data_IF_259540668215
#
_entry.id   IF_259540668215
#
_cell.length_a   1.000
_cell.length_b   1.000
_cell.length_c   1.000
_cell.angle_alpha   90.00
_cell.angle_beta   90.00
_cell.angle_gamma   90.00
#
_symmetry.space_group_name_H-M   'P 1'
#
loop_
_entity.id
_entity.type
_entity.pdbx_description
1 polymer ?
#
# COMPACT_ATOMS: atom_id res chain seq x y z
N UNK A 1 22.15 -32.39 -19.39
CA UNK A 1 21.16 -31.97 -17.82
C UNK A 1 21.97 -31.27 -16.75
N UNK A 2 21.59 -29.87 -16.21
CA UNK A 2 22.06 -29.18 -15.47
C UNK A 2 21.93 -29.79 -14.37
N UNK A 3 22.49 -29.20 -13.41
CA UNK A 3 22.40 -30.00 -11.49
C UNK A 3 20.69 -29.33 -11.20
N UNK A 4 20.06 -29.90 -11.16
CA UNK A 4 18.82 -28.94 -10.08
C UNK A 4 19.06 -29.06 -8.71
N UNK A 5 18.84 -28.25 -8.18
CA UNK A 5 19.16 -28.11 -6.44
C UNK A 5 17.70 -27.45 -5.82
N UNK A 6 17.84 -27.42 -4.95
CA UNK A 6 16.23 -26.56 -4.04
C UNK A 6 17.62 -25.52 -3.26
N UNK A 7 17.22 -24.50 -3.43
CA UNK A 7 17.43 -23.42 -2.39
C UNK A 7 16.58 -22.70 -1.72
N UNK A 8 16.57 -22.65 -0.79
CA UNK A 8 15.77 -21.81 0.55
C UNK A 8 15.96 -20.21 0.48
N UNK A 9 15.32 -19.55 0.07
CA UNK A 9 14.78 -18.58 0.05
C UNK A 9 14.42 -17.54 1.17
N UNK A 10 14.60 -17.53 2.80
CA UNK A 10 13.82 -16.81 3.78
C UNK A 10 13.72 -18.34 4.82
N UNK A 11 12.90 -18.46 5.65
CA UNK A 11 11.90 -16.91 5.84
C UNK A 11 12.66 -16.05 6.93
N UNK A 12 13.65 -16.18 7.04
CA UNK A 12 14.77 -14.57 7.62
C UNK A 12 15.87 -14.71 6.52
N UNK A 13 15.82 -13.47 5.88
CA UNK A 13 16.80 -13.22 4.89
C UNK A 13 17.46 -11.65 5.31
N UNK A 14 18.32 -11.76 5.17
CA UNK A 14 19.25 -10.05 4.96
C UNK A 14 18.53 -8.84 4.82
N UNK A 15 18.57 -9.05 3.11
CA UNK A 15 17.70 -8.23 2.32
C UNK A 15 16.41 -7.93 2.63
N UNK A 16 15.54 -8.73 3.42
CA UNK A 16 14.14 -8.77 3.17
C UNK A 16 13.67 -8.12 4.25
N UNK A 17 12.72 -7.06 4.80
CA UNK A 17 12.02 -6.93 5.48
C UNK A 17 11.39 -7.35 6.31
N UNK A 18 10.82 -8.59 5.93
CA UNK A 18 9.60 -8.88 6.54
C UNK A 18 9.93 -10.78 5.98
N UNK A 19 9.35 -11.67 6.84
CA UNK A 19 9.48 -13.06 6.64
C UNK A 19 8.91 -13.34 5.51
N UNK A 20 9.65 -13.89 4.22
CA UNK A 20 8.72 -14.91 3.10
C UNK A 20 10.15 -15.98 3.02
N UNK A 21 9.01 -17.16 2.72
CA UNK A 21 10.20 -18.34 2.29
C UNK A 21 10.03 -18.59 0.87
N UNK A 22 10.55 -19.06 -0.01
CA UNK A 22 10.53 -19.40 -1.34
C UNK A 22 11.37 -20.51 -1.37
N UNK A 23 10.78 -21.53 -1.67
CA UNK A 23 11.77 -22.88 -2.32
C UNK A 23 11.95 -22.69 -3.65
N UNK A 24 13.28 -22.45 -4.13
CA UNK A 24 13.94 -22.00 -5.18
C UNK A 24 14.53 -23.19 -5.89
N UNK A 25 13.63 -23.69 -7.03
CA UNK A 25 14.16 -24.97 -8.01
C UNK A 25 15.27 -24.29 -8.74
N UNK A 26 16.27 -24.41 -8.94
CA UNK A 26 17.26 -23.87 -9.66
C UNK A 26 17.95 -25.56 -10.80
N UNK A 27 18.27 -24.61 -12.14
CA UNK A 27 19.30 -25.19 -12.86
C UNK A 27 20.22 -24.52 -13.09
N UNK A 28 21.61 -24.89 -12.50
CA UNK A 28 22.55 -24.33 -12.52
C UNK A 28 22.10 -22.86 -12.02
N UNK A 29 22.43 -21.73 -12.47
CA UNK A 29 21.89 -20.83 -11.62
C UNK A 29 20.34 -19.78 -12.03
N UNK A 30 19.44 -20.67 -12.73
CA UNK A 30 18.72 -20.05 -13.36
C UNK A 30 17.16 -20.99 -12.61
N UNK A 31 16.36 -20.06 -12.01
CA UNK A 31 15.35 -20.61 -11.00
C UNK A 31 14.58 -20.92 -12.05
N UNK A 32 14.29 -22.00 -12.58
CA UNK A 32 13.10 -23.14 -12.90
C UNK A 32 12.11 -23.03 -12.14
N UNK A 33 11.56 -23.21 -11.05
CA UNK A 33 10.26 -23.16 -10.21
C UNK A 33 10.73 -22.56 -8.63
N UNK A 34 9.42 -21.51 -8.66
CA UNK A 34 9.51 -20.81 -7.04
C UNK A 34 8.34 -20.90 -6.63
N UNK A 35 8.49 -21.97 -5.24
CA UNK A 35 7.35 -22.47 -4.40
C UNK A 35 6.98 -21.25 -3.01
N UNK A 36 6.33 -20.42 -2.94
CA UNK A 36 6.29 -19.44 -2.01
C UNK A 36 5.17 -20.20 -0.89
N UNK A 37 5.95 -20.19 0.36
CA UNK A 37 5.41 -20.74 2.14
C UNK A 37 5.03 -19.30 2.74
N UNK A 38 3.89 -19.26 2.61
CA UNK A 38 3.26 -17.95 3.97
C UNK A 38 2.50 -18.44 5.23
N UNK A 39 2.70 -17.95 5.76
CA UNK A 39 1.72 -18.28 7.55
C UNK A 39 2.80 -17.33 8.87
N UNK A 40 4.08 -17.42 8.47
CA UNK A 40 5.04 -17.04 9.88
C UNK A 40 4.77 -15.59 10.50
N UNK A 41 3.80 -15.09 10.55
CA UNK A 41 3.35 -14.09 10.87
C UNK A 41 1.75 -13.52 10.89
N UNK A 42 1.33 -15.05 10.91
CA UNK A 42 -0.15 -14.76 10.98
C UNK A 42 -0.96 -14.89 12.33
N UNK A 43 -1.46 -14.07 12.49
CA UNK A 43 -2.20 -13.45 13.65
C UNK A 43 -4.09 -13.76 14.28
N UNK A 44 -4.49 -13.96 12.71
CA UNK A 44 -5.77 -14.50 13.63
C UNK A 44 -6.80 -12.98 13.54
N UNK A 45 -6.25 -12.16 13.00
CA UNK A 45 -7.39 -11.04 13.00
C UNK A 45 -8.39 -11.05 12.02
N UNK A 46 -8.67 -11.76 11.28
CA UNK A 46 -9.78 -11.78 10.85
C UNK A 46 -10.74 -12.44 11.44
N UNK A 47 -10.43 -13.85 12.96
CA UNK A 47 -10.90 -14.28 13.29
C UNK A 47 -12.03 -13.23 14.75
N UNK A 48 -10.40 -12.35 15.09
CA UNK A 48 -10.64 -11.22 16.34
C UNK A 48 -12.17 -10.73 16.24
N UNK A 49 -12.40 -10.03 14.61
CA UNK A 49 -13.62 -9.28 14.42
C UNK A 49 -15.00 -10.09 14.75
N UNK A 50 -14.75 -11.61 14.78
CA UNK A 50 -16.17 -12.01 15.47
C UNK A 50 -16.40 -11.86 16.86
N UNK A 51 -15.11 -12.05 17.82
CA UNK A 51 -15.23 -11.52 19.02
C UNK A 51 -15.13 -10.28 19.96
N UNK A 52 -14.30 -8.93 18.89
CA UNK A 52 -14.64 -7.69 19.35
C UNK A 52 -15.74 -6.49 18.82
N UNK A 53 -16.15 -5.49 19.74
CA UNK A 53 -17.04 -5.30 18.92
C UNK A 53 -16.79 -4.02 18.11
N UNK A 54 -17.85 -3.63 17.05
CA UNK A 54 -17.18 -2.92 15.27
C UNK A 54 -16.31 -1.87 15.59
N UNK A 55 -16.36 -1.18 16.74
CA UNK A 55 -15.76 -0.08 16.87
C UNK A 55 -14.43 -0.25 16.85
N UNK A 56 -14.00 -0.96 18.05
CA UNK A 56 -13.01 -1.32 18.39
C UNK A 56 -12.71 -2.45 17.53
N UNK A 57 -12.57 -2.90 16.98
CA UNK A 57 -11.99 -3.26 15.53
C UNK A 57 -11.61 -2.03 14.27
N UNK A 58 -11.76 -1.13 14.45
CA UNK A 58 -11.34 -0.75 13.64
C UNK A 58 -9.89 0.14 14.17
N UNK A 59 -9.21 -0.07 15.33
CA UNK A 59 -8.11 -0.17 16.28
C UNK A 59 -7.25 -1.26 15.67
N UNK A 60 -8.16 -2.50 15.57
CA UNK A 60 -7.07 -3.82 15.24
C UNK A 60 -6.88 -3.80 13.68
N UNK A 61 -8.01 -3.48 13.09
CA UNK A 61 -7.72 -3.57 11.75
C UNK A 61 -6.36 -2.85 11.30
N UNK A 62 -6.25 -1.60 11.90
CA UNK A 62 -4.76 -0.64 11.25
C UNK A 62 -3.75 -1.68 11.99
N UNK A 63 -3.66 -2.34 12.82
CA UNK A 63 -2.27 -2.88 13.30
C UNK A 63 -2.46 -4.13 12.31
N UNK A 64 -3.53 -4.58 11.01
CA UNK A 64 -2.61 -5.28 10.34
C UNK A 64 -1.61 -5.00 9.73
N UNK A 65 -1.09 -4.11 9.73
CA UNK A 65 0.11 -3.76 9.02
C UNK A 65 0.67 -2.43 9.52
N UNK A 66 1.69 -2.06 10.27
CA UNK A 66 2.61 -0.96 10.24
C UNK A 66 2.69 0.18 9.39
N UNK A 67 2.73 -0.07 7.79
CA UNK A 67 3.28 0.99 7.13
C UNK A 67 1.67 1.62 5.95
N UNK A 68 0.87 0.54 5.94
CA UNK A 68 -0.75 0.90 5.23
C UNK A 68 -1.38 0.88 6.37
N UNK A 69 -1.11 1.04 7.75
CA UNK A 69 -2.04 0.99 8.78
C UNK A 69 -3.13 2.24 8.44
N UNK A 70 -3.31 3.60 7.61
CA UNK A 70 -4.30 3.95 7.26
C UNK A 70 -5.27 3.38 6.47
N UNK A 71 -4.50 3.11 5.35
CA UNK A 71 -5.29 2.39 4.30
C UNK A 71 -6.53 1.05 4.95
N UNK A 72 -5.56 0.28 6.13
CA UNK A 72 -7.00 -0.51 6.66
C UNK A 72 -7.87 -0.47 7.39
N UNK A 73 -7.31 0.72 8.52
CA UNK A 73 -8.10 1.86 8.86
C UNK A 73 -10.23 2.45 8.11
N UNK A 74 -9.12 2.99 7.13
CA UNK A 74 -10.33 3.35 5.90
C UNK A 74 -10.96 2.48 5.24
N UNK A 75 -10.29 1.12 5.12
CA UNK A 75 -11.02 0.17 3.83
C UNK A 75 -11.97 -0.61 5.56
N UNK A 76 -12.07 -0.53 6.99
CA UNK A 76 -12.81 -1.38 7.19
C UNK A 76 -14.06 0.17 7.58
N UNK A 77 -13.24 0.91 7.65
CA UNK A 77 -14.43 2.04 8.27
C UNK A 77 -15.27 2.17 6.87
N UNK A 78 -14.54 2.81 5.94
CA UNK A 78 -15.67 2.05 4.35
C UNK A 78 -16.48 1.22 4.75
N UNK A 79 -15.95 0.00 5.03
CA UNK A 79 -17.05 -1.05 5.04
C UNK A 79 -18.08 -0.96 5.90
N UNK A 80 -18.20 -0.41 7.25
CA UNK A 80 -18.68 -0.51 8.04
C UNK A 80 -19.82 0.72 7.60
N UNK A 81 -19.25 1.80 7.31
CA UNK A 81 -20.40 2.52 7.00
C UNK A 81 -21.09 2.58 5.77
N UNK A 82 -21.00 1.30 4.45
CA UNK A 82 -21.95 1.20 3.90
C UNK A 82 -22.71 -0.09 4.26
N UNK A 83 -22.41 -1.13 5.33
CA UNK A 83 -23.14 -1.66 5.83
C UNK A 83 -24.33 -1.40 7.00
N UNK A 84 -23.88 0.26 7.08
CA UNK A 84 -24.75 0.73 7.91
C UNK A 84 -25.52 1.52 7.99
N UNK A 85 -25.43 2.21 6.24
CA UNK A 85 -25.92 3.38 5.71
C UNK A 85 -25.97 4.65 6.10
N UNK A 86 -24.04 4.81 6.69
CA UNK A 86 -23.88 5.94 7.29
C UNK A 86 -23.24 6.65 6.14
N UNK A 87 -23.93 7.36 5.74
CA UNK A 87 -23.51 9.21 5.02
C UNK A 87 -22.12 9.61 5.96
N UNK A 88 -21.02 10.21 5.61
CA UNK A 88 -19.98 10.88 6.41
C UNK A 88 -19.97 12.47 6.07
N UNK A 89 -19.88 13.12 6.43
CA UNK A 89 -19.67 14.57 6.12
C UNK A 89 -18.30 14.41 5.01
N UNK A 90 -18.27 15.26 4.18
CA UNK A 90 -17.69 15.79 3.10
C UNK A 90 -16.30 16.17 3.90
N UNK A 91 -16.38 16.97 5.20
CA UNK A 91 -14.82 17.35 5.29
C UNK A 91 -14.06 15.97 5.97
N UNK A 92 -14.34 15.02 6.17
CA UNK A 92 -14.25 14.13 6.77
C UNK A 92 -13.66 13.65 5.42
N UNK A 93 -14.54 13.16 3.94
CA UNK A 93 -13.78 12.47 3.15
C UNK A 93 -12.58 13.20 2.51
N UNK A 94 -12.29 14.46 2.73
CA UNK A 94 -10.84 14.95 2.19
C UNK A 94 -10.02 14.94 3.14
N UNK A 95 -9.84 15.11 4.65
CA UNK A 95 -9.41 14.40 5.46
C UNK A 95 -8.81 12.86 5.24
N UNK A 96 -9.80 12.36 4.74
CA UNK A 96 -9.05 10.89 4.73
C UNK A 96 -8.45 10.73 3.15
N UNK A 97 -8.88 11.33 2.17
CA UNK A 97 -8.02 11.66 1.14
C UNK A 97 -6.69 12.26 1.53
N UNK A 98 -6.60 13.58 1.93
CA UNK A 98 -5.41 13.70 2.49
C UNK A 98 -4.04 12.62 3.28
N UNK A 99 -5.06 12.05 4.49
CA UNK A 99 -4.02 11.19 5.03
C UNK A 99 -4.07 9.77 4.11
N UNK A 100 -4.86 9.45 3.24
CA UNK A 100 -4.07 8.01 2.39
C UNK A 100 -2.96 8.55 1.63
N UNK A 101 -2.87 9.69 1.11
CA UNK A 101 -1.81 9.86 -0.09
C UNK A 101 -0.46 10.18 0.84
N UNK A 102 -0.89 11.00 2.08
CA UNK A 102 0.79 11.25 2.98
C UNK A 102 0.99 9.74 3.04
N UNK A 103 0.01 8.61 3.71
CA UNK A 103 0.34 6.96 3.86
C UNK A 103 0.97 6.62 2.73
N UNK A 104 0.95 6.92 1.58
CA UNK A 104 1.33 6.74 -0.13
C UNK A 104 2.17 7.11 -0.17
N UNK A 105 3.01 8.57 0.36
CA UNK A 105 3.98 9.42 0.09
C UNK A 105 4.85 8.51 1.00
N UNK A 106 4.71 8.13 2.30
CA UNK A 106 5.33 8.05 3.41
C UNK A 106 5.83 6.33 2.60
N UNK A 107 5.06 5.30 2.44
CA UNK A 107 4.85 4.16 1.64
C UNK A 107 6.00 3.87 0.63
N UNK A 108 6.13 4.69 -0.66
CA UNK A 108 6.81 4.78 -1.64
C UNK A 108 8.33 5.38 -1.22
N UNK A 109 8.30 6.20 -0.23
CA UNK A 109 9.68 6.78 -0.01
C UNK A 109 10.25 5.50 0.74
N UNK A 110 9.27 4.68 1.56
CA UNK A 110 9.91 3.60 2.49
C UNK A 110 10.81 2.50 1.66
N UNK A 111 9.88 2.18 0.30
CA UNK A 111 9.80 0.88 -0.87
C UNK A 111 11.21 1.89 -1.53
N UNK A 112 11.45 2.84 -2.12
CA UNK A 112 12.52 3.51 -2.82
C UNK A 112 13.90 3.35 -1.96
N UNK A 113 13.66 3.16 -0.96
CA UNK A 113 14.93 3.11 0.23
C UNK A 113 15.46 1.83 0.54
N UNK A 114 13.96 1.04 0.76
CA UNK A 114 14.34 -0.59 0.27
C UNK A 114 15.40 -1.25 -0.62
N UNK A 115 14.66 -0.55 -1.77
CA UNK A 115 15.12 -1.21 -3.38
C UNK A 115 16.79 -0.37 -3.17
N UNK A 116 16.69 1.17 -3.18
CA UNK A 116 18.09 1.76 -2.98
C UNK A 116 19.35 0.66 -2.32
N UNK A 117 19.29 -0.10 -0.64
CA UNK A 117 19.45 -0.83 -0.11
C UNK A 117 20.21 -2.46 -0.51
N UNK A 118 18.95 -3.06 -1.84
CA UNK A 118 19.25 -3.77 -2.14
C UNK A 118 20.36 -3.70 -3.74
N UNK A 119 20.35 -2.83 -4.07
CA UNK A 119 21.77 -2.08 -5.23
C UNK A 119 22.94 -1.82 -4.02
N UNK A 120 22.98 -1.95 -3.07
CA UNK A 120 24.17 -1.33 -2.41
C UNK A 120 24.33 0.14 -2.31
N UNK A 121 23.23 0.87 -2.39
CA UNK A 121 23.14 2.50 -2.55
C UNK A 121 23.07 3.06 -0.90
N UNK A 122 23.49 2.74 -0.27
CA UNK A 122 23.35 2.91 1.35
C UNK A 122 23.03 4.66 1.86
N UNK A 123 24.10 4.97 1.13
CA UNK A 123 23.54 7.30 0.51
C UNK A 123 21.89 7.49 0.38
N UNK A 124 21.51 6.74 -0.50
CA UNK A 124 19.98 6.84 -0.99
C UNK A 124 19.53 6.28 -0.38
N UNK A 125 19.45 5.02 0.40
CA UNK A 125 18.93 4.26 1.68
C UNK A 125 18.60 5.83 2.57
N UNK A 126 19.15 5.91 2.97
CA UNK A 126 19.26 7.11 4.14
C UNK A 126 18.61 8.21 3.55
N UNK A 127 18.87 8.81 2.42
CA UNK A 127 18.37 9.74 1.82
C UNK A 127 16.66 9.69 1.99
N UNK A 128 16.45 8.70 1.32
CA UNK A 128 15.23 8.44 1.48
C UNK A 128 13.78 8.39 2.32
N UNK A 129 15.16 7.65 3.52
CA UNK A 129 14.51 7.59 5.23
C UNK A 129 14.03 8.88 5.57
N UNK A 130 15.59 9.86 5.41
CA UNK A 130 15.59 11.35 5.92
C UNK A 130 14.00 12.27 5.17
N UNK A 131 13.81 12.28 4.41
CA UNK A 131 12.43 12.65 3.18
C UNK A 131 11.09 12.12 3.90
N UNK A 132 11.02 10.58 4.22
CA UNK A 132 10.34 9.67 4.51
C UNK A 132 10.23 10.74 6.53
N UNK A 133 10.66 10.99 6.69
CA UNK A 133 11.01 11.37 8.36
C UNK A 133 10.11 12.89 8.58
N UNK A 134 10.16 13.45 7.45
CA UNK A 134 9.60 14.54 7.56
C UNK A 134 7.45 14.82 7.40
N UNK A 135 7.38 13.34 6.60
CA UNK A 135 6.02 12.98 6.76
C UNK A 135 5.52 12.37 7.90
N UNK A 136 6.43 11.26 8.93
CA UNK A 136 6.04 10.91 9.89
C UNK A 136 6.35 12.07 11.08
N UNK A 137 6.76 12.83 11.02
CA UNK A 137 6.67 14.00 12.05
C UNK A 137 5.12 14.85 12.29
N UNK A 138 4.66 15.08 10.45
CA UNK A 138 3.28 15.24 10.25
C UNK A 138 2.38 14.56 11.25
N UNK A 139 2.54 13.39 10.83
CA UNK A 139 1.12 12.04 11.30
C UNK A 139 1.71 12.23 12.98
N UNK A 140 2.46 12.63 13.40
CA UNK A 140 3.09 12.63 14.84
C UNK A 140 2.26 13.70 15.65
N UNK A 141 2.36 14.71 14.87
CA UNK A 141 1.84 16.26 15.45
C UNK A 141 0.44 16.26 15.36
N UNK A 142 -0.11 15.60 14.28
CA UNK A 142 -1.60 15.65 14.38
C UNK A 142 -2.49 14.68 15.06
N UNK A 143 -1.87 13.21 14.92
CA UNK A 143 -2.25 12.25 15.69
C UNK A 143 -1.94 11.72 16.88
N UNK A 144 -0.85 12.25 16.66
CA UNK A 144 0.08 11.41 18.33
C UNK A 144 0.60 10.50 17.96
N UNK A 145 0.48 9.77 16.83
CA UNK A 145 1.56 8.02 16.27
C UNK A 145 1.91 8.52 14.60
N UNK A 146 3.16 8.26 15.10
CA UNK A 146 3.79 7.99 13.66
C UNK A 146 3.27 7.36 12.66
N UNK A 147 3.24 5.91 13.20
CA UNK A 147 2.65 5.23 11.81
C UNK A 147 1.30 4.34 12.01
N UNK A 148 0.80 3.70 13.36
CA UNK A 148 -0.68 3.38 13.76
C UNK A 148 -1.29 4.69 13.89
N UNK A 149 -1.77 5.75 13.31
CA UNK A 149 -3.02 7.07 13.17
C UNK A 149 -3.90 6.70 14.21
N UNK A 150 -4.79 5.93 14.63
CA UNK A 150 -6.32 5.77 14.66
C UNK A 150 -6.74 7.14 14.10
N UNK A 151 -6.74 7.63 13.54
CA UNK A 151 -7.51 8.85 12.52
C UNK A 151 -8.74 8.15 12.32
N UNK A 152 -8.99 7.13 11.15
CA UNK A 152 -10.13 6.86 10.92
C UNK A 152 -11.42 6.55 11.88
N UNK A 153 -12.74 7.19 11.40
CA UNK A 153 -13.66 6.29 12.63
C UNK A 153 -14.91 5.98 11.92
N UNK A 154 -15.65 5.14 12.55
CA UNK A 154 -16.96 5.03 11.99
C UNK A 154 -17.77 5.94 11.58
N UNK A 155 -18.03 6.54 10.54
CA UNK A 155 -19.21 8.09 10.39
C UNK A 155 -17.84 9.60 10.57
N UNK A 156 -16.70 9.36 9.99
CA UNK A 156 -16.08 10.02 9.68
C UNK A 156 -14.50 10.04 10.22
N UNK A 157 -13.39 11.26 10.85
CA UNK A 157 -12.41 10.94 11.56
C UNK A 157 -12.60 11.45 13.20
N UNK A 158 -11.70 10.94 13.65
CA UNK A 158 -11.82 11.12 15.57
C UNK A 158 -11.42 12.62 15.30
N UNK A 159 -10.30 13.04 15.32
CA UNK A 159 -10.47 14.32 15.20
C UNK A 159 -10.74 15.54 13.86
N UNK A 160 -10.57 16.85 13.55
CA UNK A 160 -10.74 17.90 12.66
C UNK A 160 -9.02 18.02 12.79
N UNK A 161 -8.45 18.40 11.86
CA UNK A 161 -7.70 19.47 11.29
C UNK A 161 -7.69 20.57 11.18
N UNK A 162 -6.72 21.38 12.00
CA UNK A 162 -6.70 23.28 11.81
C UNK A 162 -6.23 23.62 10.29
N UNK A 163 -7.04 25.10 10.00
CA UNK A 163 -6.44 25.60 8.60
C UNK A 163 -4.47 25.76 8.87
N UNK A 164 -4.12 25.81 9.89
CA UNK A 164 -2.77 25.97 10.34
C UNK A 164 -2.16 25.07 9.69
N UNK A 165 -2.80 24.25 10.78
CA UNK A 165 -1.91 22.02 10.82
C UNK A 165 -2.02 21.88 9.09
N UNK A 166 -3.24 22.22 8.14
CA UNK A 166 -3.31 21.61 6.56
C UNK A 166 -2.11 22.81 6.19
N UNK A 167 -2.23 24.19 6.39
CA UNK A 167 -1.08 24.97 5.98
C UNK A 167 0.78 24.13 5.95
N UNK A 168 0.77 23.60 7.20
CA UNK A 168 2.22 22.91 7.41
C UNK A 168 2.24 21.84 6.16
N UNK A 169 1.00 20.52 6.56
CA UNK A 169 0.86 19.77 5.62
C UNK A 169 1.16 20.14 3.97
N UNK A 170 1.05 21.07 3.51
CA UNK A 170 1.46 21.83 2.27
C UNK A 170 2.77 22.17 2.13
N UNK A 171 3.13 22.61 3.59
CA UNK A 171 4.56 23.37 3.25
C UNK A 171 5.74 22.38 3.09
N UNK A 172 5.69 21.11 4.00
CA UNK A 172 5.96 19.76 3.97
C UNK A 172 6.20 19.12 2.74
N UNK A 173 4.93 19.11 2.16
CA UNK A 173 5.17 18.48 0.32
C UNK A 173 6.00 19.39 -0.20
N UNK A 174 5.34 20.78 0.00
CA UNK A 174 6.41 21.72 -1.38
C UNK A 174 8.46 21.25 -0.66
N UNK A 175 8.36 21.05 0.55
CA UNK A 175 9.92 21.20 1.41
C UNK A 175 10.34 19.70 0.79
N UNK A 176 9.52 18.66 0.47
CA UNK A 176 10.29 17.47 0.49
C UNK A 176 10.06 17.35 -1.20
N UNK A 177 9.41 17.61 -2.39
CA UNK A 177 9.04 17.86 -3.78
C UNK A 177 10.45 17.76 -4.54
N UNK A 178 11.43 18.70 -4.28
CA UNK A 178 12.15 18.90 -5.22
C UNK A 178 13.77 17.62 -4.82
N UNK A 179 13.46 17.03 -3.18
CA UNK A 179 14.52 15.76 -2.86
C UNK A 179 13.45 14.75 -3.79
N UNK A 180 12.70 14.37 -3.63
CA UNK A 180 12.08 13.38 -4.15
C UNK A 180 12.01 13.45 -5.72
N UNK A 181 11.87 14.47 -6.49
CA UNK A 181 12.77 14.70 -7.66
C UNK A 181 13.75 14.40 -8.00
N UNK A 182 14.86 14.41 -7.10
CA UNK A 182 15.97 14.46 -7.62
C UNK A 182 16.06 12.69 -6.84
N UNK A 183 15.32 12.71 -5.72
CA UNK A 183 15.68 10.57 -5.51
C UNK A 183 15.32 9.96 -6.97
N UNK A 184 13.69 10.48 -7.49
CA UNK A 184 13.21 9.91 -8.78
C UNK A 184 14.10 9.90 -10.10
N UNK A 185 14.84 11.04 -10.05
CA UNK A 185 16.15 10.98 -11.11
C UNK A 185 16.97 10.20 -11.16
N UNK A 186 17.58 9.56 -9.83
CA UNK A 186 18.53 8.84 -9.43
C UNK A 186 18.15 7.11 -10.19
N UNK A 187 17.14 7.17 -9.65
CA UNK A 187 16.25 5.50 -10.22
C UNK A 187 15.57 5.38 -11.44
N UNK A 188 15.78 6.96 -12.08
CA UNK A 188 15.65 6.78 -13.87
C UNK A 188 16.68 7.03 -14.57
N UNK A 189 17.80 7.31 -14.24
CA UNK A 189 19.01 7.90 -15.00
C UNK A 189 20.23 6.89 -14.64
N UNK A 190 20.71 6.15 -13.27
CA UNK A 190 21.59 5.70 -13.02
C UNK A 190 21.72 4.44 -13.66
N UNK A 191 23.10 3.82 -14.06
CA UNK A 191 22.79 2.89 -15.40
C UNK A 191 23.60 1.64 -15.19
N UNK A 192 23.46 1.21 -13.05
CA UNK A 192 23.62 0.08 -12.48
C UNK A 192 22.43 0.04 -12.12
N UNK A 193 21.38 0.43 -11.59
CA UNK A 193 19.34 0.20 -11.77
C UNK A 193 18.94 -0.19 -12.90
N UNK A 194 19.20 0.76 -14.19
CA UNK A 194 19.04 0.29 -15.31
C UNK A 194 18.80 -0.72 -15.68
N UNK A 195 20.33 -1.28 -15.88
CA UNK A 195 21.11 -1.98 -16.14
C UNK A 195 20.39 -3.92 -15.75
N UNK A 196 19.99 -3.08 -14.70
CA UNK A 196 19.40 -4.47 -13.60
C UNK A 196 18.12 -4.81 -13.54
N UNK A 197 17.20 -3.33 -13.61
CA UNK A 197 15.71 -3.50 -13.20
C UNK A 197 15.09 -3.42 -14.92
N UNK A 198 15.53 -2.81 -16.31
CA UNK A 198 15.04 -2.76 -17.86
C UNK A 198 14.82 -4.37 -17.85
N UNK A 199 13.62 -4.64 -18.40
CA UNK A 199 13.42 -6.43 -19.40
C UNK A 199 13.77 -6.82 -18.27
N UNK A 200 14.07 -6.86 -17.05
CA UNK A 200 13.53 -8.16 -15.39
C UNK A 200 12.48 -8.35 -15.03
N UNK A 201 11.88 -9.14 -14.79
CA UNK A 201 11.16 -9.97 -14.34
C UNK A 201 9.45 -9.35 -15.07
N UNK A 202 9.61 -9.60 -16.19
CA UNK A 202 8.81 -9.14 -17.41
C UNK A 202 7.28 -9.29 -16.71
N UNK A 203 6.14 -8.89 -16.41
CA UNK A 203 4.80 -9.28 -16.68
C UNK A 203 4.20 -8.74 -17.78
N UNK A 204 3.80 -9.44 -19.20
CA UNK A 204 2.57 -8.35 -19.40
C UNK A 204 1.25 -8.37 -19.14
N UNK A 205 0.76 -7.66 -20.32
CA UNK A 205 -0.42 -6.89 -19.82
C UNK A 205 -1.66 -8.54 -19.52
N UNK A 206 -1.78 -9.49 -20.26
CA UNK A 206 -2.22 -10.90 -20.24
C UNK A 206 -2.07 -10.92 -18.78
N UNK A 207 -0.63 -11.82 -18.45
CA UNK A 207 -0.06 -11.83 -17.36
C UNK A 207 -0.78 -11.39 -15.98
N UNK A 208 -0.97 -9.97 -16.22
CA UNK A 208 -1.27 -9.17 -14.66
C UNK A 208 -3.31 -9.37 -15.05
N UNK A 209 -3.66 -9.31 -15.78
CA UNK A 209 -5.06 -9.82 -16.07
C UNK A 209 -5.68 -11.35 -15.49
N UNK A 210 -4.77 -12.25 -16.34
CA UNK A 210 -4.80 -13.99 -15.46
C UNK A 210 -4.30 -14.13 -14.28
N UNK A 211 -3.52 -12.90 -13.63
CA UNK A 211 -3.03 -13.27 -12.25
C UNK A 211 -3.92 -12.50 -11.32
N UNK A 212 -4.72 -11.31 -11.88
CA UNK A 212 -5.32 -10.64 -11.15
C UNK A 212 -4.59 -9.54 -10.45
N UNK A 213 -3.53 -9.32 -10.89
CA UNK A 213 -2.36 -8.20 -10.44
C UNK A 213 -3.18 -7.09 -9.99
N UNK A 214 -2.50 -6.28 -8.92
CA UNK A 214 -3.04 -4.85 -8.81
C UNK A 214 -2.12 -3.94 -8.42
N UNK A 215 -2.36 -2.98 -8.11
CA UNK A 215 -1.31 -1.22 -7.76
C UNK A 215 -0.41 -1.17 -8.63
N UNK A 216 0.89 -0.72 -8.34
CA UNK A 216 1.96 -0.49 -9.44
C UNK A 216 2.42 -1.95 -9.71
N UNK A 217 2.20 -2.84 -9.40
CA UNK A 217 2.29 -3.92 -10.24
C UNK A 217 2.00 -3.94 -11.65
N UNK A 218 0.40 -4.38 -11.68
CA UNK A 218 -0.94 -3.85 -12.40
C UNK A 218 -0.46 -3.00 -13.37
N UNK A 219 -0.66 -1.49 -13.21
CA UNK A 219 -0.23 -0.38 -13.67
C UNK A 219 1.13 -0.53 -14.39
N UNK A 220 2.25 -0.89 -13.64
CA UNK A 220 3.56 -0.70 -14.61
C UNK A 220 3.53 -2.16 -15.99
N UNK A 221 2.59 -2.73 -15.99
CA UNK A 221 2.12 -3.28 -17.21
C UNK A 221 0.84 -2.41 -18.09
N UNK A 222 0.67 -1.21 -17.98
CA UNK A 222 -0.53 -0.69 -18.64
C UNK A 222 -1.90 -1.42 -18.33
N UNK A 223 -2.15 -1.69 -17.40
CA UNK A 223 -3.50 -2.29 -16.87
C UNK A 223 -4.25 -1.11 -15.76
N UNK A 224 -4.76 -0.13 -16.42
CA UNK A 224 -5.95 0.74 -15.63
C UNK A 224 -6.85 0.40 -14.49
N UNK A 225 -6.21 0.22 -13.69
CA UNK A 225 -7.07 -1.13 -12.85
C UNK A 225 -6.87 -0.02 -10.95
N UNK A 226 -6.51 1.04 -10.92
CA UNK A 226 -6.66 2.22 -9.56
C UNK A 226 -7.73 2.05 -9.33
N UNK A 227 -8.00 2.05 -8.20
CA UNK A 227 -9.35 2.26 -7.10
C UNK A 227 -9.98 3.49 -7.15
N UNK A 228 -9.07 4.52 -7.36
CA UNK A 228 -9.52 6.21 -6.89
C UNK A 228 -9.94 6.46 -8.29
N UNK A 229 -9.66 5.68 -9.56
CA UNK A 229 -10.20 6.40 -10.29
C UNK A 229 -12.08 6.17 -10.46
N UNK A 230 -12.70 5.66 -9.54
CA UNK A 230 -14.09 5.13 -9.21
C UNK A 230 -14.85 6.51 -8.11
N UNK A 231 -13.38 7.34 -6.77
CA UNK A 231 -14.07 7.99 -6.18
C UNK A 231 -14.31 9.55 -6.83
N UNK A 232 -15.47 10.22 -6.40
CA UNK A 232 -16.01 11.15 -6.85
C UNK A 232 -14.95 12.39 -6.30
N UNK A 233 -14.53 12.24 -5.15
CA UNK A 233 -13.59 13.41 -4.44
C UNK A 233 -12.10 13.08 -5.12
N UNK A 234 -11.38 12.14 -5.41
CA UNK A 234 -10.22 12.08 -6.61
C UNK A 234 -10.77 12.82 -7.72
N UNK A 235 -11.28 12.08 -8.20
CA UNK A 235 -11.92 13.09 -9.93
C UNK A 235 -12.12 14.61 -9.75
N UNK A 236 -12.59 15.07 -8.53
CA UNK A 236 -12.41 16.89 -8.66
C UNK A 236 -11.06 16.83 -8.60
N UNK A 237 -10.15 16.36 -7.76
CA UNK A 237 -8.80 16.73 -7.39
C UNK A 237 -7.94 16.25 -8.80
N UNK A 238 -8.12 15.63 -9.77
CA UNK A 238 -7.17 15.61 -10.64
C UNK A 238 -6.96 14.64 -10.86
N UNK A 239 -7.28 13.55 -10.30
CA UNK A 239 -6.47 12.16 -10.24
C UNK A 239 -6.41 11.41 -11.47
N UNK A 240 -5.56 11.28 -11.73
CA UNK A 240 -5.75 10.22 -13.17
C UNK A 240 -4.55 8.51 -12.81
N UNK A 241 -4.72 7.57 -13.42
CA UNK A 241 -3.94 6.78 -12.96
C UNK A 241 -2.55 7.23 -13.81
N UNK A 242 -1.28 6.84 -13.35
CA UNK A 242 -0.30 6.76 -13.71
C UNK A 242 0.29 5.30 -14.02
N UNK A 243 0.61 5.18 -15.53
CA UNK A 243 0.25 4.30 -16.08
C UNK A 243 1.76 3.70 -17.05
N UNK A 244 2.51 2.46 -16.89
CA UNK A 244 3.96 2.17 -17.80
C UNK A 244 3.46 0.94 -18.48
N UNK A 245 4.21 1.07 -19.94
CA UNK A 245 3.45 -0.24 -20.50
C UNK A 245 5.08 -1.69 -20.53
N UNK A 246 5.93 -0.85 -20.29
CA UNK A 246 7.25 -1.97 -20.47
C UNK A 246 6.44 -3.90 -19.65
N UNK A 247 6.33 -3.55 -18.31
CA UNK A 247 5.83 -4.42 -17.34
C UNK A 247 7.20 -5.08 -16.50
N UNK A 248 8.28 -4.75 -16.77
CA UNK A 248 9.69 -4.74 -15.86
C UNK A 248 9.77 -4.20 -14.10
N UNK A 249 10.85 -4.66 -13.94
CA UNK A 249 10.91 -3.74 -12.79
C UNK A 249 10.94 -2.64 -12.65
N UNK A 250 11.63 -1.73 -13.93
CA UNK A 250 12.08 -0.75 -13.67
C UNK A 250 10.59 -0.15 -13.72
N UNK A 251 9.85 -0.42 -15.09
CA UNK A 251 8.19 0.23 -14.89
C UNK A 251 7.93 0.69 -13.49
N UNK A 252 7.75 -0.85 -12.69
CA UNK A 252 6.77 -0.64 -11.44
C UNK A 252 8.17 -0.14 -10.22
N UNK A 253 8.61 0.71 -10.35
CA UNK A 253 10.00 1.72 -9.77
C UNK A 253 9.40 2.90 -10.02
N UNK A 254 9.17 3.23 -11.83
CA UNK A 254 8.76 4.22 -12.18
C UNK A 254 7.44 4.90 -11.75
N UNK A 255 6.50 3.68 -11.81
CA UNK A 255 4.89 3.87 -11.28
C UNK A 255 5.04 5.16 -10.19
N UNK A 256 5.83 4.44 -8.90
CA UNK A 256 5.70 4.70 -7.61
C UNK A 256 6.71 5.94 -7.72
N UNK A 257 7.34 6.63 -8.30
CA UNK A 257 8.10 7.52 -8.60
C UNK A 257 6.85 8.42 -8.65
N UNK A 258 6.58 8.62 -10.01
CA UNK A 258 5.34 9.27 -10.47
C UNK A 258 4.14 9.51 -9.69
N UNK A 259 3.39 8.59 -8.82
CA UNK A 259 2.47 8.47 -7.87
C UNK A 259 2.93 9.42 -6.48
N UNK A 260 4.42 9.34 -5.86
CA UNK A 260 5.36 10.23 -5.34
C UNK A 260 4.45 11.72 -5.22
N UNK A 261 4.91 12.32 -6.25
CA UNK A 261 4.79 13.29 -7.21
C UNK A 261 3.55 13.90 -7.25
N UNK A 262 2.85 13.15 -7.65
CA UNK A 262 0.81 12.73 -7.85
C UNK A 262 0.02 12.96 -6.28
N UNK A 263 0.60 12.20 -5.56
CA UNK A 263 0.48 12.44 -4.31
C UNK A 263 0.12 13.76 -3.52
N UNK A 264 1.71 14.39 -3.88
CA UNK A 264 1.54 15.51 -2.88
C UNK A 264 0.88 16.84 -3.98
N UNK A 265 0.27 16.50 -5.05
CA UNK A 265 -0.71 17.36 -5.83
C UNK A 265 -1.83 16.93 -5.52
N UNK A 266 -1.70 15.87 -5.33
CA UNK A 266 -3.46 15.92 -5.21
C UNK A 266 -3.65 16.12 -3.52
N UNK A 267 -3.02 16.10 -2.58
CA UNK A 267 -2.71 16.59 -1.34
C UNK A 267 -3.16 17.97 -0.95
N UNK A 268 -2.53 18.57 -2.27
CA UNK A 268 -2.04 20.27 -2.08
C UNK A 268 -4.01 20.70 -2.34
N UNK A 269 -4.24 20.26 -3.56
CA UNK A 269 -6.30 20.45 -4.08
C UNK A 269 -6.44 19.88 -3.13
N UNK A 270 -6.32 18.70 -2.19
CA UNK A 270 -7.43 18.74 -1.44
C UNK A 270 -7.49 19.53 0.16
N UNK A 271 -6.56 19.94 0.00
CA UNK A 271 -6.34 21.25 1.22
C UNK A 271 -6.64 22.63 0.65
N UNK A 272 -6.22 22.95 -0.86
CA UNK A 272 -7.47 24.05 -1.48
C UNK A 272 -8.88 24.03 -1.30
N UNK A 273 -9.60 22.63 -1.40
CA UNK A 273 -10.99 22.61 -1.80
C UNK A 273 -11.84 21.70 -0.38
N UNK A 274 -10.91 21.17 0.79
CA UNK A 274 -11.47 21.23 1.65
C UNK A 274 -12.52 22.01 2.32
N UNK A 275 -13.81 21.08 2.57
CA UNK A 275 -14.58 22.21 2.81
C UNK A 275 -15.06 22.07 4.67
N UNK A 276 -15.88 23.65 5.09
CA UNK A 276 -15.78 23.61 6.29
C UNK A 276 -16.83 22.93 6.86
N UNK A 277 -17.02 22.58 8.46
CA UNK A 277 -18.23 21.92 8.53
C UNK A 277 -17.89 20.81 9.81
N UNK A 278 -18.98 19.74 9.75
CA UNK A 278 -18.63 18.58 10.76
C UNK A 278 -17.86 17.35 9.78
N UNK A 279 -16.48 16.81 10.89
CA UNK A 279 -15.55 15.93 10.36
C UNK A 279 -16.51 14.34 10.95
N UNK A 280 -17.09 14.52 11.55
CA UNK A 280 -17.54 12.82 12.36
C UNK A 280 -19.66 13.20 12.36
N UNK A 281 -19.56 12.06 11.93
CA UNK A 281 -21.59 12.32 12.63
C UNK A 281 -21.49 10.69 13.64
N UNK A 282 -22.40 10.91 14.58
CA UNK A 282 -22.76 9.93 15.90
C UNK A 282 -22.95 9.20 14.98
N UNK A 283 -22.15 7.76 15.58
CA UNK A 283 -22.73 6.36 15.18
C UNK A 283 -23.15 5.64 16.78
N UNK A 284 -24.52 5.03 16.29
CA UNK A 284 -24.84 4.37 17.56
C UNK A 284 -26.03 2.76 16.86
N UNK A 285 -25.63 2.29 17.86
CA UNK A 285 -26.53 0.94 17.36
C UNK A 285 -26.04 -0.05 17.18
N UNK A 286 -26.68 -1.53 17.39
CA UNK A 286 -26.31 -2.96 16.78
C UNK A 286 -25.98 -2.36 14.86
N UNK A 287 -25.39 -3.90 15.01
CA UNK A 287 -25.06 -3.45 13.25
C UNK A 287 -26.13 -4.38 12.60
N UNK A 288 -27.00 -3.76 11.45
CA UNK A 288 -27.71 -4.58 10.81
C UNK A 288 -27.28 -5.81 10.05
N UNK A 289 -28.43 -6.61 10.15
CA UNK A 289 -27.86 -7.73 9.46
C UNK A 289 -27.82 -7.57 7.88
N UNK A 290 -27.11 -8.22 7.40
CA UNK A 290 -26.60 -8.18 5.77
C UNK A 290 -25.27 -7.95 5.69
N UNK A 291 -24.61 -7.93 4.61
CA UNK A 291 -23.13 -7.28 4.20
C UNK A 291 -22.97 -6.13 3.26
N UNK A 292 -21.67 -6.38 3.09
CA UNK A 292 -21.21 -5.08 2.40
C UNK A 292 -19.20 -5.42 2.78
N UNK A 293 -19.32 -4.60 1.12
CA UNK A 293 -17.72 -4.66 0.61
C UNK A 293 -17.33 -3.58 -0.07
N UNK A 294 -16.33 -3.21 0.64
CA UNK A 294 -16.07 -1.68 0.48
C UNK A 294 -14.22 -2.09 0.03
N UNK A 295 -13.87 -1.29 -1.31
CA UNK A 295 -12.31 -1.24 -1.71
C UNK A 295 -11.47 0.49 -1.39
N UNK A 296 -10.43 -0.03 -1.33
CA UNK A 296 -9.49 1.16 -1.05
C UNK A 296 -8.30 0.97 -1.66
N UNK A 297 -8.02 1.95 -2.41
CA UNK A 297 -6.38 1.78 -3.38
C UNK A 297 -5.10 2.23 -2.30
N UNK A 298 -4.66 1.42 -1.79
CA UNK A 298 -3.35 1.17 -0.54
C UNK A 298 -2.48 1.45 -1.32
N UNK A 299 -0.95 1.73 -0.95
CA UNK A 299 0.05 2.43 -1.32
C UNK A 299 0.23 1.12 -2.36
N UNK A 300 0.25 -0.39 -2.24
CA UNK A 300 0.76 -1.77 -2.60
C UNK A 300 -0.28 -2.32 -4.22
N UNK A 301 -1.89 -1.11 -4.02
CA UNK A 301 -2.53 -1.54 -4.76
C UNK A 301 -4.09 -1.82 -4.15
N UNK A 302 -5.13 -2.53 -4.89
CA UNK A 302 -6.34 -2.18 -4.38
C UNK A 302 -6.59 -3.24 -2.56
N UNK A 303 -7.21 -2.88 -1.77
CA UNK A 303 -7.58 -3.55 -0.77
C UNK A 303 -8.49 -3.82 -0.53
N UNK A 304 -9.26 -4.90 -0.32
CA UNK A 304 -10.26 -5.28 -0.39
C UNK A 304 -11.21 -5.68 1.41
N UNK A 305 -12.21 -4.97 0.99
CA UNK A 305 -12.95 -5.32 2.98
C UNK A 305 -14.08 -5.53 3.12
N UNK A 306 -14.49 -6.97 3.13
CA UNK A 306 -15.93 -7.28 3.51
C UNK A 306 -16.14 -7.56 4.67
N UNK A 307 -17.16 -6.92 5.62
CA UNK A 307 -18.14 -7.42 6.88
C UNK A 307 -19.56 -7.88 6.50
N UNK A 308 -19.38 -8.89 7.61
CA UNK A 308 -20.69 -9.13 7.66
C UNK A 308 -22.02 -8.85 8.98
N UNK A 309 -22.70 -7.98 9.45
CA UNK A 309 -23.02 -8.04 10.21
C UNK A 309 -24.56 -9.15 10.36
N UNK A 310 -24.80 -9.11 11.76
CA UNK A 310 -26.00 -10.08 12.83
C UNK A 310 -27.09 -9.39 13.57
N UNK A 311 -26.81 -8.24 13.13
CA UNK A 311 -27.86 -7.42 14.59
C UNK A 311 -27.28 -7.44 15.84
N UNK A 312 -26.22 -7.56 16.38
CA UNK A 312 -25.69 -7.12 17.24
C UNK A 312 -24.20 -5.91 17.34
N UNK A 313 -23.85 -5.82 17.98
CA UNK A 313 -22.09 -4.77 17.53
C UNK A 313 -21.52 -5.77 17.22
N UNK A 314 -21.49 -7.24 17.14
CA UNK A 314 -20.15 -8.21 16.72
C UNK A 314 -20.76 -8.51 14.95
N UNK A 315 -19.36 -8.77 14.89
CA UNK A 315 -19.56 -8.87 13.08
C UNK A 315 -19.88 -10.28 12.96
N UNK A 316 -21.10 -11.16 12.23
CA UNK A 316 -20.13 -12.77 11.76
C UNK A 316 -19.74 -12.85 11.05
N UNK A 317 -18.77 -12.06 10.62
CA UNK A 317 -17.83 -12.28 9.86
C UNK A 317 -16.91 -10.92 9.12
N UNK A 318 -15.80 -10.53 9.13
CA UNK A 318 -14.65 -10.00 8.23
C UNK A 318 -13.84 -10.19 7.84
N UNK A 319 -13.46 -9.77 6.34
CA UNK A 319 -12.19 -10.43 5.40
C UNK A 319 -11.80 -9.41 4.94
N UNK A 320 -10.28 -9.45 4.69
CA UNK A 320 -9.50 -8.35 4.15
C UNK A 320 -8.93 -9.14 3.29
N UNK A 321 -8.63 -8.51 2.05
CA UNK A 321 -7.97 -9.31 1.18
C UNK A 321 -6.97 -8.31 0.54
N UNK A 322 -5.65 -8.21 0.81
CA UNK A 322 -4.74 -7.39 0.51
C UNK A 322 -4.06 -6.94 -0.15
N UNK A 323 -3.30 -6.35 -1.29
CA UNK A 323 -2.68 -5.89 -2.50
C UNK A 323 -1.52 -7.27 -2.85
N UNK A 324 -0.60 -7.06 -1.52
CA UNK A 324 0.29 -8.68 -1.62
C UNK A 324 0.10 -9.40 -1.54
N UNK A 325 -0.73 -10.46 -1.14
CA UNK A 325 -1.66 -11.30 -0.84
C UNK A 325 -1.92 -11.99 -2.60
N UNK A 326 -2.41 -10.70 -3.11
CA UNK A 326 -3.16 -11.10 -4.64
C UNK A 326 -2.14 -11.34 -5.65
N UNK A 327 -0.62 -9.95 -5.31
CA UNK A 327 0.45 -10.33 -6.27
C UNK A 327 1.71 -11.40 -6.08
N UNK A 328 1.05 -12.34 -5.01
CA UNK A 328 2.48 -13.48 -4.94
C UNK A 328 2.20 -14.20 -6.22
N UNK A 329 0.98 -14.50 -6.76
CA UNK A 329 0.98 -14.95 -7.88
C UNK A 329 2.02 -14.47 -9.36
N UNK A 330 1.76 -13.18 -9.43
CA UNK A 330 2.48 -12.09 -10.30
C UNK A 330 4.56 -12.29 -10.01
N UNK A 331 4.44 -12.27 -8.66
CA UNK A 331 5.63 -12.43 -8.14
C UNK A 331 6.27 -13.72 -8.82
N UNK A 332 5.40 -15.00 -8.51
CA UNK A 332 6.30 -16.59 -8.47
C UNK A 332 6.07 -16.66 -10.44
N UNK A 333 5.38 -15.37 -10.87
CA UNK A 333 5.64 -16.04 -12.28
C UNK A 333 6.69 -14.69 -13.08
N UNK A 334 6.87 -13.94 -12.33
CA UNK A 334 8.45 -13.09 -12.39
C UNK A 334 10.14 -13.65 -12.01
N UNK A 335 9.77 -14.74 -11.16
CA UNK A 335 10.93 -15.61 -10.81
C UNK A 335 11.27 -16.69 -11.85
N UNK A 336 10.04 -17.02 -12.59
CA UNK A 336 10.73 -18.03 -13.34
C UNK A 336 11.43 -17.46 -14.44
N UNK A 337 12.98 -18.45 -15.14
CA UNK A 337 13.68 -18.04 -15.87
C UNK A 337 14.92 -16.69 -14.91
N UNK A 338 14.28 -16.25 -14.31
CA UNK A 338 15.35 -14.93 -13.40
C UNK A 338 16.18 -15.85 -13.15
N UNK A 339 17.78 -15.41 -13.05
CA UNK A 339 19.26 -15.64 -12.45
C UNK A 339 18.57 -15.41 -10.98
N UNK A 340 19.54 -16.17 -10.27
CA UNK A 340 19.25 -16.39 -8.62
C UNK A 340 19.62 -15.17 -7.93
N UNK A 341 21.02 -14.62 -8.39
CA UNK A 341 20.99 -12.89 -8.10
C UNK A 341 20.27 -11.81 -7.82
N UNK A 342 19.03 -12.03 -9.00
CA UNK A 342 18.02 -11.16 -9.28
C UNK A 342 16.47 -11.63 -8.33
N UNK A 343 16.93 -12.68 -7.36
CA UNK A 343 15.73 -12.64 -6.70
C UNK A 343 15.05 -12.05 -5.77
N UNK A 344 16.00 -11.73 -5.27
CA UNK A 344 16.13 -10.23 -3.97
C UNK A 344 15.27 -8.88 -4.55
N UNK A 345 16.03 -8.75 -5.64
CA UNK A 345 15.08 -7.33 -6.35
C UNK A 345 13.67 -7.78 -6.92
N UNK A 346 13.47 -8.81 -7.49
CA UNK A 346 12.16 -9.39 -7.49
C UNK A 346 11.28 -9.60 -6.56
N UNK A 347 11.56 -9.87 -6.21
CA UNK A 347 10.77 -9.88 -4.61
C UNK A 347 10.26 -8.39 -4.17
N UNK A 348 11.52 -7.40 -4.20
CA UNK A 348 10.78 -6.26 -3.62
C UNK A 348 10.38 -5.47 -4.35
N UNK A 349 10.66 -5.59 -5.61
CA UNK A 349 9.38 -4.90 -6.78
C UNK A 349 7.92 -5.30 -6.84
N UNK A 350 7.46 -6.31 -6.09
CA UNK A 350 6.15 -6.27 -5.52
C UNK A 350 5.82 -5.58 -4.54
N UNK A 351 6.81 -4.83 -3.83
CA UNK A 351 6.30 -4.48 -2.32
C UNK A 351 6.16 -5.23 -1.59
N UNK A 352 6.29 -6.64 -1.00
CA UNK A 352 5.61 -7.19 0.13
C UNK A 352 5.30 -7.08 0.98
N UNK A 353 4.30 -6.81 1.08
CA UNK A 353 4.00 -7.05 2.94
C UNK A 353 3.41 -8.03 3.92
N UNK A 354 4.33 -8.91 4.37
CA UNK A 354 4.03 -10.04 4.76
C UNK A 354 2.74 -10.40 5.79
N UNK A 355 3.06 -9.25 6.74
CA UNK A 355 1.81 -8.66 7.77
C UNK A 355 0.68 -8.73 6.99
N UNK A 356 0.22 -7.95 5.70
CA UNK A 356 -0.73 -7.41 5.07
C UNK A 356 -1.09 -8.62 4.90
N UNK A 357 -0.29 -9.94 4.21
CA UNK A 357 -0.58 -11.20 3.81
C UNK A 357 -1.23 -12.19 4.22
N UNK A 358 -0.68 -12.52 5.60
CA UNK A 358 -1.25 -13.13 6.56
C UNK A 358 -1.83 -12.74 7.24
N UNK A 359 -1.75 -11.36 7.85
CA UNK A 359 -3.27 -10.35 9.16
C UNK A 359 -3.77 -11.82 10.10
#
# INVERSE_FOLDING_TARGET
MGKRTIVPFGPQHPALPEPIHLDLELEDETVIRAVPSIGYVHRGLEKLAENHDYEQMTYIMERVCGICSFGHSYGYTGAMEGLMDIEIPDRARYLRVIFLELSRVHSHLLWLGLLADAFGFDSLFMHCWRIREKVLDVFEEITGARVVMSFCKIGGVRRDVSPEMLAKVSGVCDEIEDEVRRTGLVFMKDSAIRNRMCGTGVLSKQDVIDLCAVGPVARGSGVDNDVRSADPVYRSLGFEPVLRDEGDCWSRCMVRVDELIQSMDIIRNAIRSIPGGEFCVPVKGPVPEGDFAFRVEQPRGEGFYYVQGNGTKYLSRARVRTPTNINIPALVKTLQGCQLQDVTMLVLTIDPCISCTER
#
